data_IF_264706905452
#
_entry.id   IF_264706905452
#
_cell.length_a   1.000
_cell.length_b   1.000
_cell.length_c   1.000
_cell.angle_alpha   90.00
_cell.angle_beta   90.00
_cell.angle_gamma   90.00
#
_symmetry.space_group_name_H-M   'P 1'
#
loop_
_entity.id
_entity.type
_entity.pdbx_description
1 polymer ?
#
# COMPACT_ATOMS: atom_id res chain seq x y z
N UNK A 1 -8.22 22.65 18.41
CA UNK A 1 -7.03 22.68 17.61
C UNK A 1 -7.32 21.83 16.78
N UNK A 2 -7.65 21.87 15.70
CA UNK A 2 -7.43 21.05 14.84
C UNK A 2 -6.06 20.37 14.56
N UNK A 3 -5.58 18.94 14.88
CA UNK A 3 -4.23 18.69 15.00
C UNK A 3 -3.72 18.66 13.18
N UNK A 4 -2.76 19.34 13.14
CA UNK A 4 -2.43 19.18 11.33
C UNK A 4 -1.97 17.70 10.94
N UNK A 5 -2.60 17.22 10.48
CA UNK A 5 -2.57 15.94 9.29
C UNK A 5 -1.94 16.04 8.44
N UNK A 6 -0.91 15.54 8.64
CA UNK A 6 0.45 15.83 7.63
C UNK A 6 0.51 14.28 7.30
N UNK A 7 0.74 13.88 6.11
CA UNK A 7 1.66 12.72 5.60
C UNK A 7 3.23 12.79 5.55
N UNK A 8 3.79 11.92 6.15
CA UNK A 8 5.20 11.76 6.32
C UNK A 8 6.10 12.10 5.10
N UNK A 9 7.29 12.12 4.50
CA UNK A 9 8.25 12.35 3.67
C UNK A 9 8.07 10.84 3.28
N UNK A 10 8.06 10.25 2.52
CA UNK A 10 8.28 8.75 1.72
C UNK A 10 9.49 8.85 0.49
N UNK A 11 10.15 7.82 -0.03
CA UNK A 11 11.21 7.29 -0.43
C UNK A 11 10.81 6.42 -1.40
N UNK A 12 10.78 6.56 -2.41
CA UNK A 12 10.86 5.01 -2.90
C UNK A 12 12.37 5.21 -4.52
N UNK A 13 13.02 3.72 -4.13
CA UNK A 13 13.99 3.59 -5.14
C UNK A 13 13.94 2.41 -5.80
N UNK A 14 13.76 2.58 -7.13
CA UNK A 14 13.73 1.83 -8.14
C UNK A 14 14.31 1.71 -9.21
N UNK A 15 15.15 0.25 -9.34
CA UNK A 15 15.98 0.01 -10.23
C UNK A 15 15.65 -0.70 -11.71
N UNK A 16 15.98 -0.48 -13.01
CA UNK A 16 16.12 -1.16 -13.96
C UNK A 16 17.37 -1.80 -14.50
N UNK A 17 17.58 -2.46 -15.47
CA UNK A 17 18.78 -2.91 -15.83
C UNK A 17 18.41 -3.87 -17.24
N UNK A 18 18.61 -3.20 -18.26
CA UNK A 18 18.57 -4.19 -19.67
C UNK A 18 19.32 -4.35 -20.37
N UNK A 19 20.10 -5.50 -21.41
CA UNK A 19 20.77 -5.49 -22.23
C UNK A 19 20.25 -5.95 -23.26
N UNK A 20 20.49 -5.67 -24.72
CA UNK A 20 20.11 -6.31 -25.67
C UNK A 20 21.55 -7.29 -26.62
N UNK A 21 21.22 -8.09 -26.70
CA UNK A 21 22.24 -9.26 -27.76
C UNK A 21 21.85 -9.56 -29.03
N UNK A 22 21.90 -9.71 -29.96
CA UNK A 22 22.18 -10.69 -31.38
C UNK A 22 21.76 -11.51 -31.65
N UNK A 23 20.79 -12.47 -31.66
CA UNK A 23 20.46 -13.47 -32.28
C UNK A 23 20.57 -14.14 -33.53
N UNK A 24 21.37 -13.86 -34.38
CA UNK A 24 21.56 -13.99 -35.64
C UNK A 24 20.79 -12.55 -36.16
N UNK A 25 19.80 -12.68 -36.80
CA UNK A 25 19.03 -11.18 -37.14
C UNK A 25 18.00 -10.62 -36.18
N UNK A 26 17.43 -10.93 -35.55
CA UNK A 26 16.83 -11.19 -34.41
C UNK A 26 17.20 -10.28 -32.69
N UNK A 27 17.36 -8.65 -32.74
CA UNK A 27 17.89 -8.64 -31.56
C UNK A 27 17.22 -8.94 -30.41
N UNK A 28 17.57 -9.32 -29.52
CA UNK A 28 17.04 -9.86 -28.28
C UNK A 28 17.35 -8.98 -26.64
N UNK A 29 16.17 -8.35 -25.93
CA UNK A 29 16.64 -7.58 -24.64
C UNK A 29 16.16 -8.32 -23.83
N UNK A 30 17.16 -8.64 -23.09
CA UNK A 30 16.76 -9.01 -21.69
C UNK A 30 16.73 -7.76 -20.90
N UNK A 31 15.86 -8.21 -19.68
CA UNK A 31 15.44 -6.99 -18.76
C UNK A 31 15.04 -7.43 -17.13
N UNK A 32 15.33 -6.78 -16.26
CA UNK A 32 15.06 -6.58 -14.96
C UNK A 32 14.68 -5.44 -14.33
N UNK A 33 13.50 -5.57 -13.63
CA UNK A 33 13.40 -4.56 -13.62
C UNK A 33 12.57 -4.62 -11.90
N UNK A 34 13.03 -3.38 -10.86
CA UNK A 34 12.79 -4.13 -9.25
C UNK A 34 12.01 -2.60 -8.87
N UNK A 35 11.19 -2.73 -8.52
CA UNK A 35 10.44 -1.29 -7.87
C UNK A 35 10.21 -1.37 -6.44
N UNK A 36 10.70 -0.36 -5.65
CA UNK A 36 10.64 -0.17 -4.17
C UNK A 36 11.77 -1.16 -3.91
N UNK A 37 13.27 -1.17 -4.17
CA UNK A 37 14.28 -2.03 -3.94
C UNK A 37 14.48 -2.56 -2.46
N UNK A 38 14.05 -1.59 -1.23
CA UNK A 38 14.40 -1.56 -0.05
C UNK A 38 12.93 -2.12 0.96
N UNK A 39 11.86 -2.21 -0.37
CA UNK A 39 11.12 -2.76 0.29
C UNK A 39 10.37 -2.18 1.46
N UNK A 40 10.11 -0.60 1.30
CA UNK A 40 9.93 0.58 2.41
C UNK A 40 8.03 0.21 2.16
N UNK A 41 7.60 0.04 3.55
CA UNK A 41 6.38 0.45 3.65
C UNK A 41 6.33 1.83 3.60
N UNK A 42 5.51 2.75 2.08
CA UNK A 42 5.98 4.36 2.16
C UNK A 42 4.27 4.35 2.32
N UNK A 43 4.28 5.06 3.89
CA UNK A 43 3.09 5.92 4.04
C UNK A 43 2.97 7.00 2.73
N UNK A 44 1.50 6.81 2.32
CA UNK A 44 1.28 7.53 1.34
C UNK A 44 -0.13 8.72 1.64
N UNK A 45 -0.92 8.52 2.44
CA UNK A 45 -2.21 8.72 3.33
C UNK A 45 -2.13 8.26 4.53
N UNK A 46 -3.22 9.14 5.25
CA UNK A 46 -3.27 8.90 6.85
C UNK A 46 -5.05 9.21 6.97
N UNK A 47 -5.55 8.55 8.01
CA UNK A 47 -6.64 9.11 8.36
C UNK A 47 -7.04 10.13 8.66
N UNK A 48 -7.99 10.89 7.91
CA UNK A 48 -7.94 12.10 8.13
C UNK A 48 -8.82 12.66 9.52
N UNK A 49 -9.03 11.63 10.42
CA UNK A 49 -9.75 11.66 11.83
C UNK A 49 -8.45 11.89 12.63
N UNK A 50 -7.41 10.97 12.79
CA UNK A 50 -6.41 10.73 13.77
C UNK A 50 -4.96 10.98 13.46
N UNK A 51 -4.69 11.18 12.15
CA UNK A 51 -3.25 11.60 11.35
C UNK A 51 -2.46 10.29 11.31
N UNK A 52 -3.25 8.84 11.52
CA UNK A 52 -2.30 7.84 11.29
C UNK A 52 -2.73 6.60 10.02
N UNK A 53 -1.95 5.49 10.23
CA UNK A 53 -2.43 4.77 9.68
C UNK A 53 -2.98 3.20 10.17
N UNK A 54 -3.39 3.20 11.30
CA UNK A 54 -3.61 2.00 12.03
C UNK A 54 -4.83 2.12 13.34
N UNK A 55 -5.51 3.56 12.90
CA UNK A 55 -6.55 3.45 13.37
C UNK A 55 -7.43 4.79 12.75
N UNK A 56 -8.58 4.58 12.37
CA UNK A 56 -9.24 5.04 11.57
C UNK A 56 -10.16 6.23 12.71
N UNK A 57 -9.98 6.28 13.28
CA UNK A 57 -10.78 6.99 14.76
C UNK A 57 -12.25 6.26 15.01
N UNK A 58 -12.51 5.47 15.11
CA UNK A 58 -14.35 4.60 15.33
C UNK A 58 -14.02 4.93 16.78
N UNK A 59 -12.82 3.77 17.09
CA UNK A 59 -13.22 3.47 18.69
C UNK A 59 -12.41 4.59 19.37
N UNK A 60 -11.16 5.62 19.40
CA UNK A 60 -10.58 6.14 19.69
C UNK A 60 -11.36 7.54 19.86
N UNK A 61 -12.36 7.72 19.27
CA UNK A 61 -12.99 9.13 19.22
C UNK A 61 -14.42 8.83 19.65
N UNK A 62 -15.24 7.58 19.64
CA UNK A 62 -16.03 7.11 20.21
C UNK A 62 -16.12 5.77 20.76
N UNK A 63 -15.70 5.88 21.96
CA UNK A 63 -15.33 5.04 23.03
C UNK A 63 -16.38 4.63 23.73
N UNK A 64 -17.67 4.92 23.98
CA UNK A 64 -19.26 4.89 23.88
C UNK A 64 -19.41 3.30 22.95
N UNK A 65 -19.26 3.57 21.43
CA UNK A 65 -19.45 2.40 20.28
C UNK A 65 -19.01 1.02 20.81
N UNK A 66 -17.73 1.13 21.33
CA UNK A 66 -16.84 0.12 21.84
C UNK A 66 -17.67 -0.97 22.77
N UNK A 67 -17.99 -0.41 23.85
CA UNK A 67 -18.97 -1.31 25.11
C UNK A 67 -20.51 -1.33 24.56
N UNK A 68 -21.16 -0.63 23.75
CA UNK A 68 -21.94 -1.04 22.92
C UNK A 68 -22.42 -2.69 22.42
N UNK A 69 -20.96 -1.98 21.55
CA UNK A 69 -21.12 -3.57 20.63
C UNK A 69 -20.62 -4.74 21.40
N UNK A 70 -19.65 -4.87 22.22
CA UNK A 70 -19.05 -5.45 23.50
C UNK A 70 -20.27 -6.41 23.70
N UNK A 71 -21.43 -5.16 24.06
CA UNK A 71 -22.66 -5.92 24.58
C UNK A 71 -23.46 -7.07 23.91
N UNK A 72 -23.42 -6.48 22.18
CA UNK A 72 -24.14 -7.50 21.61
C UNK A 72 -23.24 -8.23 20.68
N UNK A 73 -22.36 -8.44 19.76
CA UNK A 73 -21.21 -9.01 19.44
C UNK A 73 -20.00 -9.87 19.66
N UNK A 74 -19.86 -9.44 21.08
CA UNK A 74 -18.45 -10.29 21.53
C UNK A 74 -17.15 -9.30 21.58
N UNK A 75 -16.26 -9.67 21.74
CA UNK A 75 -15.27 -8.83 21.65
C UNK A 75 -14.26 -9.23 20.24
N UNK A 76 -14.85 -10.18 20.01
CA UNK A 76 -14.31 -11.10 18.30
C UNK A 76 -14.40 -10.12 17.20
N UNK A 77 -15.40 -9.20 17.60
CA UNK A 77 -16.23 -8.57 16.51
C UNK A 77 -14.79 -7.38 16.25
N UNK A 78 -13.88 -7.17 17.22
CA UNK A 78 -13.07 -6.03 17.17
C UNK A 78 -11.94 -6.31 16.43
N UNK A 79 -11.82 -7.74 16.81
CA UNK A 79 -10.37 -8.11 15.78
C UNK A 79 -10.91 -8.87 14.38
N UNK A 80 -12.17 -8.94 13.98
CA UNK A 80 -12.80 -8.88 13.07
C UNK A 80 -12.73 -7.46 12.10
N UNK A 81 -12.94 -6.17 12.77
CA UNK A 81 -13.08 -5.12 12.36
C UNK A 81 -11.37 -4.63 12.25
N UNK A 82 -10.37 -5.07 13.24
CA UNK A 82 -8.93 -4.55 12.97
C UNK A 82 -8.68 -5.41 11.74
N UNK A 83 -8.75 -6.11 11.46
CA UNK A 83 -8.08 -7.16 10.15
C UNK A 83 -8.78 -6.52 9.02
N UNK A 84 -10.41 -6.56 9.11
CA UNK A 84 -11.16 -6.41 7.53
C UNK A 84 -10.46 -4.71 7.47
N UNK A 85 -10.88 -3.54 8.06
CA UNK A 85 -11.07 -2.34 8.07
C UNK A 85 -9.75 -1.37 8.27
N UNK A 86 -8.56 -2.12 8.91
CA UNK A 86 -7.31 -1.33 9.05
C UNK A 86 -6.17 -2.01 8.72
N UNK A 87 -6.03 -3.47 8.75
CA UNK A 87 -5.16 -4.47 8.08
C UNK A 87 -5.21 -4.22 6.66
N UNK A 88 -6.22 -4.92 6.34
CA UNK A 88 -6.60 -4.65 4.87
C UNK A 88 -7.35 -3.38 4.64
N UNK A 89 -7.69 -2.36 5.32
CA UNK A 89 -7.50 -0.89 4.87
C UNK A 89 -9.02 -1.06 4.40
N UNK A 90 -9.85 -1.88 4.72
CA UNK A 90 -10.73 -1.91 3.21
C UNK A 90 -11.75 -0.21 3.83
N UNK A 91 -11.72 0.31 5.33
CA UNK A 91 -12.56 1.28 5.36
C UNK A 91 -11.61 2.53 4.51
N UNK A 92 -10.45 2.71 5.02
CA UNK A 92 -9.99 3.50 4.05
C UNK A 92 -10.51 3.61 2.82
N UNK A 93 -10.18 2.68 2.00
CA UNK A 93 -10.40 2.18 0.44
C UNK A 93 -12.15 3.00 0.16
N UNK A 94 -12.93 2.76 0.72
CA UNK A 94 -14.39 2.26 0.66
C UNK A 94 -14.78 4.08 0.69
N UNK A 95 -14.02 4.93 2.15
CA UNK A 95 -14.21 6.04 2.84
C UNK A 95 -13.56 7.30 2.09
N UNK A 96 -12.40 7.11 2.02
CA UNK A 96 -11.72 7.94 1.67
C UNK A 96 -10.80 7.82 0.15
N UNK A 97 -11.36 6.49 -0.39
CA UNK A 97 -10.33 6.27 -1.63
C UNK A 97 -8.88 6.44 -1.25
N UNK A 98 -8.42 5.31 -2.81
CA UNK A 98 -6.80 4.80 -2.43
C UNK A 98 -6.86 4.11 -1.64
N UNK A 99 -5.38 4.20 -1.48
CA UNK A 99 -4.95 3.19 -0.34
C UNK A 99 -3.71 4.19 0.99
N UNK A 100 -3.55 3.79 1.81
CA UNK A 100 -2.48 3.85 3.04
C UNK A 100 -1.02 3.81 2.95
N UNK A 101 -0.97 3.08 2.01
CA UNK A 101 0.38 2.70 1.65
C UNK A 101 0.82 2.67 -0.06
N UNK A 102 1.93 3.01 -0.35
CA UNK A 102 2.64 2.99 -1.77
C UNK A 102 2.86 1.48 -2.64
N UNK A 103 2.70 1.52 -3.34
CA UNK A 103 3.45 0.07 -4.11
C UNK A 103 3.98 -1.08 -3.16
N UNK A 104 3.90 -2.16 -2.85
CA UNK A 104 4.69 -3.16 -2.53
C UNK A 104 5.57 -3.29 -3.51
N UNK A 105 7.03 -3.45 -3.00
CA UNK A 105 8.02 -4.48 -3.83
C UNK A 105 7.32 -5.42 -4.99
N UNK A 106 7.70 -5.11 -6.62
CA UNK A 106 8.06 -5.51 -7.55
C UNK A 106 9.15 -5.62 -8.28
N UNK A 107 8.89 -7.33 -8.62
CA UNK A 107 10.20 -7.49 -9.38
C UNK A 107 9.65 -8.10 -10.70
N UNK A 108 9.94 -7.83 -12.02
CA UNK A 108 9.56 -7.93 -13.36
C UNK A 108 10.89 -8.48 -14.22
N UNK A 109 10.50 -9.46 -14.90
CA UNK A 109 12.27 -9.89 -15.64
C UNK A 109 11.49 -10.59 -16.45
N UNK A 110 12.28 -10.10 -18.05
CA UNK A 110 11.74 -10.67 -19.52
C UNK A 110 12.53 -10.63 -20.57
N UNK A 111 12.05 -11.28 -21.16
CA UNK A 111 12.41 -10.75 -23.18
C UNK A 111 11.86 -10.10 -23.93
N UNK A 112 12.56 -9.26 -24.31
CA UNK A 112 11.91 -8.97 -25.76
C UNK A 112 12.70 -9.00 -27.00
N UNK A 113 12.05 -9.88 -27.80
CA UNK A 113 11.94 -10.02 -29.30
C UNK A 113 11.97 -8.61 -30.24
N UNK A 114 12.55 -8.19 -30.54
CA UNK A 114 12.98 -7.32 -32.14
C UNK A 114 12.48 -7.86 -32.96
N UNK A 115 12.20 -7.13 -34.32
CA UNK A 115 12.11 -7.49 -35.79
C UNK A 115 12.09 -6.41 -36.36
N UNK A 116 13.70 -6.51 -37.46
CA UNK A 116 14.27 -5.50 -37.96
C UNK A 116 13.10 -5.11 -38.98
N UNK A 117 12.29 -4.04 -39.69
CA UNK A 117 11.51 -4.09 -40.85
C UNK A 117 12.51 -4.48 -41.69
#
# INVERSE_FOLDING_TARGET
MLAEITTPWNTLFDVGIDRTFHLGRFPVTAYAYVQNVFNRKNVQHVYWRTGNTGDDGTFTLFPSLRENITQFAGEEFFELYELINLEHRQHYQIVQGGDLFGRPREIRFGLQVGVDP
#
